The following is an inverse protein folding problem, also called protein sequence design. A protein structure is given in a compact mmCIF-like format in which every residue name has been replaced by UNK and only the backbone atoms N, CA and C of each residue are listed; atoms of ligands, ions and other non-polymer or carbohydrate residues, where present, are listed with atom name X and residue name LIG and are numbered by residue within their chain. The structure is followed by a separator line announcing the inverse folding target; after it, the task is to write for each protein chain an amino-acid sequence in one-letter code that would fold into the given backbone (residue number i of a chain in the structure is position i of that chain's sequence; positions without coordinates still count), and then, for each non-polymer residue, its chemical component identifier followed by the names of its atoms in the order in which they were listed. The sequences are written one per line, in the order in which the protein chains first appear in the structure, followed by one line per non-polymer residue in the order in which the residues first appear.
data_IF_471053394055
#
_entry.id   IF_471053394055
#
_cell.length_a   1.000
_cell.length_b   1.000
_cell.length_c   1.000
_cell.angle_alpha   90.00
_cell.angle_beta   90.00
_cell.angle_gamma   90.00
#
_symmetry.space_group_name_H-M   'P 1'
#
loop_
_entity.id
_entity.type
_entity.pdbx_description
1 polymer ?
#
# COMPACT_ATOMS: atom_id res chain seq x y z
N UNK A 1 -11.80 17.53 -7.96
CA UNK A 1 -11.88 15.72 -8.14
C UNK A 1 -12.91 15.65 -9.22
N UNK A 2 -14.76 16.18 -8.82
CA UNK A 2 -15.77 16.23 -9.87
C UNK A 2 -15.09 16.88 -11.17
N UNK A 3 -14.79 17.92 -11.34
CA UNK A 3 -13.90 18.24 -12.49
C UNK A 3 -13.20 17.72 -13.25
N UNK A 4 -12.39 17.21 -12.78
CA UNK A 4 -11.09 16.08 -13.14
C UNK A 4 -11.78 14.85 -13.92
N UNK A 5 -12.43 14.34 -13.41
CA UNK A 5 -13.79 13.43 -13.65
C UNK A 5 -14.18 13.55 -14.80
N UNK A 6 -14.99 14.76 -15.07
CA UNK A 6 -15.94 15.30 -15.87
C UNK A 6 -14.87 15.64 -17.00
N UNK A 7 -13.80 16.23 -17.01
CA UNK A 7 -12.82 16.67 -17.89
C UNK A 7 -12.47 15.04 -18.53
N UNK A 8 -12.10 14.73 -17.78
CA UNK A 8 -11.35 12.98 -18.38
C UNK A 8 -12.38 11.67 -19.34
N UNK A 9 -14.05 12.02 -18.78
CA UNK A 9 -14.65 11.19 -19.33
C UNK A 9 -16.10 12.15 -19.49
N UNK A 10 -16.01 13.14 -20.67
CA UNK A 10 -17.51 13.94 -20.90
C UNK A 10 -18.09 12.84 -20.98
N UNK A 11 -19.63 13.13 -20.79
CA UNK A 11 -20.84 12.26 -21.04
C UNK A 11 -21.16 11.11 -20.49
N UNK A 12 -20.23 10.09 -19.90
CA UNK A 12 -20.39 8.68 -19.51
C UNK A 12 -20.08 8.66 -17.55
N UNK A 13 -20.74 7.41 -17.19
CA UNK A 13 -20.36 7.23 -15.70
C UNK A 13 -18.39 6.85 -16.16
N UNK A 14 -17.76 7.73 -14.74
CA UNK A 14 -16.65 7.19 -14.64
C UNK A 14 -16.14 7.18 -13.17
N UNK A 15 -15.50 6.49 -12.70
CA UNK A 15 -14.54 6.32 -11.82
C UNK A 15 -13.30 7.07 -11.39
N UNK A 16 -13.11 8.05 -10.36
CA UNK A 16 -11.57 8.40 -9.74
C UNK A 16 -10.54 6.84 -9.17
N UNK A 17 -9.61 7.04 -9.57
CA UNK A 17 -8.80 5.68 -9.07
C UNK A 17 -7.24 6.77 -8.21
N UNK A 18 -7.11 6.61 -7.33
CA UNK A 18 -6.11 7.10 -6.58
C UNK A 18 -4.68 6.35 -6.06
N UNK A 19 -3.82 6.64 -6.44
CA UNK A 19 -2.63 6.21 -5.58
C UNK A 19 -1.68 7.02 -4.90
N UNK A 20 -1.73 6.82 -3.38
CA UNK A 20 -1.25 7.73 -2.34
C UNK A 20 -0.42 6.59 -2.03
N UNK A 21 0.76 7.12 -1.03
CA UNK A 21 0.96 5.98 0.08
C UNK A 21 0.82 6.63 1.31
N UNK A 22 0.94 7.99 1.53
CA UNK A 22 -0.10 8.27 2.16
C UNK A 22 -1.29 8.39 3.03
N UNK A 23 -2.12 7.66 2.17
CA UNK A 23 -3.69 7.85 2.55
C UNK A 23 -3.92 6.59 3.11
N UNK A 24 -2.77 5.93 3.65
CA UNK A 24 -2.74 4.43 4.82
C UNK A 24 -3.13 5.35 5.99
N UNK A 25 -2.43 6.63 6.05
CA UNK A 25 -2.42 7.47 7.52
C UNK A 25 -4.03 8.15 7.18
N UNK A 26 -4.73 7.99 6.56
CA UNK A 26 -5.76 8.83 6.08
C UNK A 26 -7.47 8.18 5.91
N UNK A 27 -7.15 6.86 6.31
CA UNK A 27 -8.15 5.84 5.83
C UNK A 27 -9.37 6.73 6.52
N UNK A 28 -9.49 6.24 8.13
CA UNK A 28 -10.64 7.39 8.33
C UNK A 28 -11.46 8.46 7.43
N UNK A 29 -10.57 9.27 7.59
CA UNK A 29 -10.82 10.67 6.69
C UNK A 29 -11.48 10.43 5.15
N UNK A 30 -10.89 9.54 4.21
CA UNK A 30 -11.42 8.98 3.10
C UNK A 30 -12.41 8.39 3.33
N UNK A 31 -12.68 7.13 4.20
CA UNK A 31 -14.29 7.02 4.63
C UNK A 31 -15.30 7.74 5.09
N UNK A 32 -14.64 8.64 5.74
CA UNK A 32 -16.02 9.88 5.93
C UNK A 32 -16.10 10.49 5.01
N UNK A 33 -15.11 11.30 4.28
CA UNK A 33 -15.25 12.58 2.81
C UNK A 33 -16.09 11.46 1.99
N UNK A 34 -15.93 10.10 1.77
CA UNK A 34 -16.18 9.94 0.24
C UNK A 34 -16.95 8.17 0.60
N UNK A 35 -17.90 8.02 1.27
CA UNK A 35 -18.68 6.84 1.83
C UNK A 35 -18.95 6.25 1.23
N UNK A 36 -18.57 6.12 -0.15
CA UNK A 36 -18.70 4.93 -1.34
C UNK A 36 -17.24 4.44 -1.94
N UNK A 37 -16.32 5.14 -1.41
CA UNK A 37 -14.93 4.78 -1.97
C UNK A 37 -14.73 3.30 -1.38
N UNK A 38 -13.72 2.84 -2.51
CA UNK A 38 -13.25 1.11 -2.25
C UNK A 38 -11.49 1.80 -1.99
N UNK A 39 -10.59 1.14 -0.68
CA UNK A 39 -9.95 1.13 -0.29
C UNK A 39 -9.04 -0.16 -0.70
N UNK A 40 -8.39 -0.22 -1.76
CA UNK A 40 -7.51 -0.97 -1.72
C UNK A 40 -6.34 -1.40 -1.45
N UNK A 41 -5.48 -2.26 -0.37
CA UNK A 41 -4.57 -2.30 0.40
C UNK A 41 -3.60 -3.72 -0.17
N UNK A 42 -2.59 -3.12 -0.93
CA UNK A 42 -1.47 -4.07 -1.91
C UNK A 42 -0.51 -4.69 -0.31
N UNK A 43 -1.15 -6.05 0.12
CA UNK A 43 -0.50 -6.51 1.30
C UNK A 43 0.45 -7.23 0.43
N UNK A 44 2.02 -6.91 1.03
CA UNK A 44 3.34 -7.62 1.28
C UNK A 44 3.89 -7.97 2.29
N UNK A 45 4.60 -9.08 2.52
CA UNK A 45 5.02 -10.18 3.37
C UNK A 45 6.27 -8.73 4.03
N UNK A 46 5.95 -8.58 5.29
CA UNK A 46 6.89 -7.78 6.07
C UNK A 46 7.91 -7.45 5.70
N UNK A 47 8.81 -8.90 6.42
CA UNK A 47 10.60 -9.03 5.64
C UNK A 47 10.90 -8.37 4.48
N UNK A 48 9.66 -8.72 3.31
CA UNK A 48 10.14 -8.39 1.84
C UNK A 48 9.94 -6.69 1.97
N UNK A 49 8.87 -6.31 2.56
CA UNK A 49 8.04 -4.80 2.19
C UNK A 49 9.21 -3.82 3.11
N UNK A 50 9.98 -4.66 4.71
CA UNK A 50 11.01 -3.39 5.28
C UNK A 50 11.86 -3.65 4.62
N UNK A 51 12.53 -4.61 4.03
CA UNK A 51 13.85 -4.82 3.38
C UNK A 51 13.96 -3.80 2.03
N UNK A 52 12.47 -3.62 1.30
CA UNK A 52 12.50 -2.66 0.33
C UNK A 52 12.00 -0.95 0.44
N UNK A 53 12.09 -0.80 1.55
CA UNK A 53 11.71 0.38 2.15
C UNK A 53 13.31 0.87 2.96
N UNK A 54 13.89 -0.54 3.28
CA UNK A 54 15.35 0.31 4.40
C UNK A 54 16.09 0.33 2.68
N UNK A 55 15.83 -0.52 1.88
CA UNK A 55 16.70 -0.35 0.59
C UNK A 55 16.79 1.23 0.30
N UNK A 56 15.08 1.48 -0.07
CA UNK A 56 15.22 2.73 -0.97
C UNK A 56 15.79 3.90 0.20
N UNK A 57 15.48 3.72 1.39
CA UNK A 57 15.84 4.78 1.88
C UNK A 57 17.47 4.94 2.09
N UNK A 58 18.48 4.19 2.54
CA UNK A 58 19.74 4.05 1.81
C UNK A 58 20.18 4.69 0.60
N UNK A 59 19.05 4.05 -0.34
CA UNK A 59 19.44 4.84 -1.72
C UNK A 59 19.18 6.22 -1.70
N UNK A 60 18.42 6.91 -1.17
CA UNK A 60 18.30 8.18 -0.98
C UNK A 60 18.71 9.32 -0.34
N UNK A 61 19.51 8.32 0.83
CA UNK A 61 20.26 8.85 1.36
C UNK A 61 21.91 9.39 0.89
N UNK A 62 22.08 8.39 -0.05
CA UNK A 62 23.62 8.35 -0.98
C UNK A 62 23.06 9.12 -1.94
N UNK A 63 21.83 9.49 -2.55
CA UNK A 63 21.63 10.23 -3.58
C UNK A 63 21.41 11.83 -3.47
N UNK A 64 20.90 12.03 -2.29
CA UNK A 64 20.86 13.18 -1.39
C UNK A 64 21.84 14.31 -1.02
N UNK A 65 23.09 13.33 -0.65
CA UNK A 65 24.25 13.85 -0.21
C UNK A 65 24.93 14.04 -0.95
N UNK A 66 24.69 13.44 -2.07
CA UNK A 66 25.81 13.80 -3.13
C UNK A 66 24.98 14.87 -4.15
N UNK A 67 23.77 14.47 -4.28
CA UNK A 67 22.78 15.85 -5.04
C UNK A 67 22.25 16.93 -4.28
N UNK A 68 22.19 18.19 -3.69
CA UNK A 68 21.85 18.74 -3.19
C UNK A 68 20.51 19.38 -4.05
N UNK A 69 20.64 18.95 -5.24
CA UNK A 69 18.89 19.59 -6.35
C UNK A 69 17.84 18.74 -6.31
N UNK A 70 18.55 16.89 -5.49
CA UNK A 70 17.46 16.07 -5.38
C UNK A 70 16.79 16.56 -4.20
N UNK A 71 17.61 16.64 -3.19
CA UNK A 71 17.44 16.76 -1.95
C UNK A 71 16.22 18.25 -1.91
N UNK A 72 16.46 18.96 -2.97
CA UNK A 72 16.09 20.36 -2.95
C UNK A 72 14.31 20.01 -3.47
N UNK A 73 14.46 19.04 -4.52
CA UNK A 73 13.50 18.71 -5.51
C UNK A 73 12.51 18.02 -4.35
N UNK A 74 12.62 16.74 -3.81
CA UNK A 74 12.16 15.76 -3.18
C UNK A 74 11.34 16.53 -2.02
N UNK A 75 12.15 17.71 -1.20
CA UNK A 75 11.46 18.49 -0.42
C UNK A 75 10.08 19.22 -0.65
N UNK A 76 10.79 19.69 -1.69
CA UNK A 76 9.46 20.97 -2.40
C UNK A 76 8.24 20.27 -3.22
N UNK A 77 8.22 19.26 -3.61
CA UNK A 77 7.30 18.10 -3.88
C UNK A 77 6.73 17.54 -2.92
N UNK A 78 7.38 17.23 -1.88
CA UNK A 78 6.57 16.61 -0.46
C UNK A 78 7.22 15.55 0.02
N UNK A 79 7.90 14.93 -0.84
CA UNK A 79 8.69 13.13 -0.74
C UNK A 79 9.34 13.36 0.21
N UNK A 80 8.65 13.05 1.34
CA UNK A 80 9.12 13.07 2.75
C UNK A 80 9.77 11.25 3.14
N UNK A 81 9.66 10.27 2.46
CA UNK A 81 9.62 9.20 2.76
C UNK A 81 10.57 8.40 2.93
N UNK A 82 11.96 8.87 2.41
CA UNK A 82 13.21 8.48 2.60
C UNK A 82 14.43 9.40 2.30
N UNK A 83 15.40 9.00 3.20
CA UNK A 83 16.39 9.95 2.75
C UNK A 83 16.81 10.76 3.82
N UNK A 84 17.56 11.47 3.30
CA UNK A 84 18.11 12.47 4.35
C UNK A 84 16.77 13.64 4.95
N UNK A 85 15.89 13.96 4.39
CA UNK A 85 14.90 14.45 4.73
C UNK A 85 13.63 13.74 5.30
N UNK A 86 13.89 12.44 5.78
CA UNK A 86 12.98 11.58 5.94
C UNK A 86 12.02 12.00 7.05
N UNK A 87 11.00 12.05 7.10
CA UNK A 87 9.54 12.12 7.54
C UNK A 87 8.72 10.71 7.71
N UNK A 88 9.22 9.74 9.07
CA UNK A 88 7.79 9.13 8.85
C UNK A 88 6.58 9.30 9.30
N UNK A 89 5.34 8.68 8.35
CA UNK A 89 3.88 9.00 9.23
C UNK A 89 3.92 8.40 10.32
N UNK A 90 3.17 9.17 11.80
CA UNK A 90 2.97 8.73 13.06
C UNK A 90 2.28 7.52 13.07
N UNK A 91 2.23 7.02 13.40
CA UNK A 91 0.93 5.67 13.46
C UNK A 91 1.06 5.41 15.15
N UNK A 92 -0.33 5.36 15.67
CA UNK A 92 -0.31 4.38 17.29
C UNK A 92 0.20 3.68 17.57
N UNK A 93 1.98 4.07 18.39
CA UNK A 93 2.39 2.50 19.16
C UNK A 93 3.97 3.00 18.06
N UNK A 94 4.20 3.77 17.59
CA UNK A 94 5.32 3.80 16.37
C UNK A 94 6.09 5.62 17.44
N UNK A 95 6.96 4.95 17.65
CA UNK A 95 8.25 5.70 17.89
C UNK A 95 9.41 5.97 16.72
N UNK A 96 9.39 7.04 16.24
CA UNK A 96 10.87 6.95 15.30
C UNK A 96 12.29 7.08 15.93
N UNK A 97 12.40 7.15 17.60
CA UNK A 97 13.24 7.32 17.30
C UNK A 97 13.97 5.92 18.53
N UNK A 98 12.88 4.81 17.94
CA UNK A 98 13.32 3.44 19.25
C UNK A 98 14.48 2.81 18.31
N UNK A 99 14.54 3.06 17.18
CA UNK A 99 15.79 2.55 15.98
C UNK A 99 16.05 3.45 15.30
N UNK A 100 17.30 3.09 14.84
CA UNK A 100 18.27 4.10 14.00
C UNK A 100 17.26 3.74 12.26
N UNK A 101 17.41 4.40 11.75
CA UNK A 101 16.57 4.51 10.10
C UNK A 101 17.44 3.79 9.41
N UNK A 102 18.57 3.70 9.26
CA UNK A 102 19.55 2.83 8.59
C UNK A 102 19.85 1.53 9.33
N UNK A 103 18.40 0.68 10.44
CA UNK A 103 18.55 -0.33 11.11
C UNK A 103 17.44 -1.35 9.95
N UNK A 104 17.08 -2.63 10.02
CA UNK A 104 15.86 -3.01 9.40
C UNK A 104 14.90 -3.21 10.34
N UNK A 105 15.46 -3.13 11.35
CA UNK A 105 14.54 -3.29 12.58
C UNK A 105 13.61 -1.38 12.73
N UNK A 106 13.79 -0.62 12.40
CA UNK A 106 12.95 0.47 12.24
C UNK A 106 12.09 0.47 11.26
N UNK A 107 12.75 -0.22 10.06
CA UNK A 107 11.62 -0.34 8.93
C UNK A 107 10.40 -1.67 8.84
N UNK A 108 10.54 -2.54 9.84
CA UNK A 108 9.83 -3.30 10.25
C UNK A 108 9.19 -2.92 11.19
N UNK A 109 9.41 -2.51 12.64
CA UNK A 109 8.50 -1.78 13.29
C UNK A 109 7.68 -0.93 12.40
N UNK A 110 8.20 0.19 11.70
CA UNK A 110 7.00 0.68 10.84
C UNK A 110 6.26 0.20 9.95
N UNK A 111 6.55 -0.77 9.15
CA UNK A 111 5.60 -1.88 8.52
C UNK A 111 4.36 -2.49 9.85
N UNK A 112 4.81 -2.53 10.60
CA UNK A 112 4.16 -3.45 11.85
C UNK A 112 3.19 -2.23 12.35
N UNK A 113 3.81 -1.01 12.96
CA UNK A 113 2.59 -0.08 13.22
C UNK A 113 1.71 0.54 12.12
N UNK A 114 2.27 0.62 11.33
CA UNK A 114 1.12 0.99 10.25
C UNK A 114 0.16 0.39 9.76
N UNK A 115 0.78 -1.71 9.41
CA UNK A 115 -0.32 -2.24 9.58
C UNK A 115 -1.28 -2.76 10.41
N UNK A 116 -1.03 -2.39 12.01
CA UNK A 116 -1.72 -2.47 13.15
C UNK A 116 -2.62 -1.55 12.56
N UNK A 117 -2.57 -0.05 12.86
CA UNK A 117 -3.42 1.20 12.20
C UNK A 117 -4.77 0.48 10.90
N UNK A 118 -3.83 -0.18 9.77
CA UNK A 118 -4.86 -0.46 8.93
C UNK A 118 -6.21 -1.32 9.29
N UNK A 119 -5.49 -2.69 10.06
CA UNK A 119 -6.21 -3.53 10.88
C UNK A 119 -7.57 -2.83 11.58
N UNK A 120 -7.31 -1.69 12.23
CA UNK A 120 -8.58 -1.04 12.75
C UNK A 120 -9.89 -0.99 12.04
N UNK A 121 -9.24 -1.11 10.56
CA UNK A 121 -10.42 -0.58 9.44
C UNK A 121 -10.66 -1.68 8.25
N UNK A 122 -9.78 -2.78 8.61
CA UNK A 122 -10.12 -4.06 8.20
C UNK A 122 -11.36 -5.05 7.38
N UNK A 123 -12.45 -4.27 7.58
CA UNK A 123 -13.77 -4.72 7.26
C UNK A 123 -14.12 -2.99 6.30
N UNK A 124 -13.19 -2.52 5.87
CA UNK A 124 -13.65 -1.71 4.71
C UNK A 124 -12.36 -1.38 4.33
N UNK A 125 -11.49 -2.34 4.45
CA UNK A 125 -10.85 -2.31 2.88
C UNK A 125 -10.64 -3.56 2.49
N UNK A 126 -10.42 -4.07 0.65
CA UNK A 126 -9.73 -4.72 0.54
C UNK A 126 -8.57 -5.21 -0.12
N UNK A 127 -8.14 -6.23 0.56
CA UNK A 127 -6.45 -6.80 0.84
C UNK A 127 -6.44 -7.74 -0.59
N UNK A 128 -5.17 -7.22 -1.44
CA UNK A 128 -4.69 -7.82 -2.58
C UNK A 128 -3.23 -8.42 -2.22
N UNK A 129 -2.86 -9.77 -2.04
CA UNK A 129 -1.96 -10.08 -1.44
C UNK A 129 -1.03 -10.26 -2.87
N UNK A 130 0.15 -9.59 -2.62
CA UNK A 130 1.65 -9.69 -3.61
C UNK A 130 2.04 -10.65 -3.91
N UNK A 131 2.27 -11.32 -3.42
CA UNK A 131 2.35 -13.40 -3.10
C UNK A 131 1.18 -13.65 -4.94
N UNK A 132 -0.05 -13.60 -4.34
CA UNK A 132 -0.52 -14.31 -5.25
C UNK A 132 -0.56 -13.25 -6.57
N UNK A 133 -0.66 -11.84 -6.19
CA UNK A 133 -0.42 -10.82 -8.13
C UNK A 133 0.81 -11.29 -8.80
N UNK A 134 1.43 -12.25 -8.01
CA UNK A 134 2.77 -12.58 -8.90
C UNK A 134 2.67 -13.81 -9.37
N UNK A 135 2.39 -14.77 -8.37
CA UNK A 135 1.79 -16.35 -8.44
C UNK A 135 0.66 -16.54 -9.79
N UNK A 136 -0.09 -15.93 -9.91
CA UNK A 136 -1.36 -15.84 -10.85
C UNK A 136 -1.54 -14.18 -10.55
N UNK A 137 -0.98 -13.33 -11.87
CA UNK A 137 -1.47 -12.11 -11.48
C UNK A 137 -2.94 -11.64 -12.79
N UNK A 138 -3.24 -12.89 -13.30
CA UNK A 138 -4.71 -12.55 -14.11
C UNK A 138 -5.75 -13.21 -12.98
N UNK A 139 -5.64 -14.32 -12.96
CA UNK A 139 -7.03 -14.67 -11.93
C UNK A 139 -6.90 -13.75 -10.71
N UNK A 140 -6.04 -13.24 -9.73
CA UNK A 140 -6.18 -12.42 -8.26
C UNK A 140 -6.51 -11.18 -9.34
N UNK A 141 -5.86 -10.64 -9.92
CA UNK A 141 -6.22 -9.12 -10.97
C UNK A 141 -8.01 -8.70 -11.65
N UNK A 142 -8.46 -10.12 -12.18
CA UNK A 142 -9.60 -10.31 -12.27
C UNK A 142 -10.72 -10.66 -11.15
N UNK A 143 -10.29 -11.31 -9.97
CA UNK A 143 -11.13 -11.02 -8.15
C UNK A 143 -10.92 -9.86 -8.12
N UNK A 144 -9.95 -9.08 -8.16
CA UNK A 144 -9.68 -7.48 -7.97
C UNK A 144 -10.82 -6.51 -8.35
N UNK A 145 -10.70 -6.89 -9.73
CA UNK A 145 -11.64 -5.98 -10.54
C UNK A 145 -13.51 -6.37 -10.36
N UNK A 146 -13.58 -7.96 -9.99
CA UNK A 146 -14.73 -8.17 -9.76
C UNK A 146 -15.44 -7.29 -8.48
N UNK A 147 -14.59 -7.65 -7.36
CA UNK A 147 -14.76 -7.16 -6.41
C UNK A 147 -14.89 -5.80 -6.18
N UNK A 148 -14.39 -4.72 -7.26
CA UNK A 148 -14.30 -3.26 -7.68
C UNK A 148 -15.54 -3.09 -7.79
N UNK A 149 -16.36 -4.17 -8.91
CA UNK A 149 -17.12 -4.01 -9.91
C UNK A 149 -16.94 -3.33 -11.24
N UNK A 150 -15.81 -3.52 -11.84
CA UNK A 150 -14.98 -3.01 -13.19
C UNK A 150 -14.77 -4.15 -13.78
N UNK A 151 -15.14 -4.15 -14.91
CA UNK A 151 -14.80 -5.44 -16.20
C UNK A 151 -13.30 -5.06 -16.35
N UNK A 152 -12.32 -6.11 -16.09
CA UNK A 152 -10.97 -5.98 -16.38
C UNK A 152 -10.45 -5.88 -17.94
N UNK A 153 -11.92 -5.94 -18.82
CA UNK A 153 -11.78 -6.01 -20.29
C UNK A 153 -11.09 -7.25 -21.18
N UNK A 154 -10.39 -6.54 -21.85
CA UNK A 154 -9.21 -7.82 -22.58
C UNK A 154 -7.36 -7.17 -21.78
N UNK A 155 -7.59 -6.97 -21.08
CA UNK A 155 -6.08 -6.90 -20.07
C UNK A 155 -5.36 -8.52 -20.11
N UNK A 156 -4.22 -8.32 -20.50
CA UNK A 156 -3.48 -9.44 -20.04
C UNK A 156 -2.30 -8.85 -19.25
N UNK A 157 -2.93 -9.17 -17.52
CA UNK A 157 -2.25 -8.89 -16.60
C UNK A 157 -0.98 -9.62 -16.68
N UNK A 158 -0.76 -10.50 -16.61
CA UNK A 158 0.44 -11.19 -16.80
C UNK A 158 1.48 -10.29 -17.13
N UNK A 159 1.26 -9.57 -18.66
CA UNK A 159 2.29 -8.99 -19.03
C UNK A 159 2.84 -7.78 -18.30
N UNK A 160 2.33 -7.51 -17.16
CA UNK A 160 2.78 -6.51 -16.03
C UNK A 160 3.66 -6.91 -14.92
N UNK A 161 3.63 -8.44 -14.61
CA UNK A 161 4.76 -8.41 -13.48
C UNK A 161 5.36 -9.51 -13.69
N UNK A 162 6.49 -9.19 -13.07
CA UNK A 162 8.40 -9.09 -12.74
C UNK A 162 7.93 -11.00 -12.21
N UNK A 163 8.73 -11.96 -12.45
CA UNK A 163 9.17 -13.22 -11.46
C UNK A 163 9.03 -12.56 -9.63
N UNK A 164 8.72 -13.91 -8.80
CA UNK A 164 9.23 -13.35 -7.89
C UNK A 164 10.69 -13.05 -7.51
N UNK A 165 11.07 -11.43 -6.88
CA UNK A 165 12.55 -11.75 -5.70
C UNK A 165 12.38 -13.16 -4.97
N UNK A 166 13.71 -13.40 -4.88
CA UNK A 166 13.79 -14.03 -3.30
C UNK A 166 13.27 -13.20 -1.93
N UNK A 167 12.90 -14.43 -1.28
CA UNK A 167 12.28 -13.36 -0.05
C UNK A 167 13.76 -12.99 0.97
N UNK A 168 13.27 -11.62 1.26
CA UNK A 168 14.02 -11.20 2.37
C UNK A 168 14.43 -12.55 3.41
N UNK A 169 15.99 -12.21 3.84
CA UNK A 169 16.03 -13.46 5.16
C UNK A 169 15.31 -12.45 6.13
N UNK A 170 14.67 -13.30 7.64
CA UNK A 170 14.09 -13.17 8.27
C UNK A 170 15.12 -12.89 9.57
N UNK A 171 16.20 -13.57 10.07
CA UNK A 171 17.34 -13.01 10.47
C UNK A 171 18.04 -11.91 10.56
N UNK A 172 17.48 -11.07 9.87
CA UNK A 172 17.87 -9.86 9.67
C UNK A 172 17.33 -9.03 10.74
N UNK A 173 16.24 -9.27 11.44
CA UNK A 173 15.00 -8.24 12.51
C UNK A 173 15.27 -9.32 13.56
N UNK A 174 15.02 -7.91 14.55
CA UNK A 174 14.73 -8.69 15.97
C UNK A 174 13.43 -9.89 16.00
N UNK A 175 13.74 -11.12 16.29
CA UNK A 175 12.86 -12.08 16.39
C UNK A 175 11.48 -12.22 16.91
N UNK A 176 11.14 -10.92 17.65
CA UNK A 176 9.93 -10.86 18.78
C UNK A 176 9.43 -9.40 17.85
N UNK A 177 9.58 -8.66 17.34
CA UNK A 177 9.37 -7.73 16.31
C UNK A 177 8.82 -8.44 14.83
N UNK A 178 9.85 -9.21 14.14
CA UNK A 178 9.47 -9.87 13.39
C UNK A 178 8.10 -10.79 13.36
N UNK A 179 8.22 -11.39 14.74
CA UNK A 179 6.86 -12.95 15.05
C UNK A 179 5.19 -11.50 15.23
N UNK A 180 5.63 -10.60 15.60
CA UNK A 180 4.46 -9.53 15.50
C UNK A 180 4.08 -9.00 14.58
N UNK A 181 5.07 -8.71 13.50
CA UNK A 181 4.66 -7.88 12.30
C UNK A 181 4.10 -9.44 11.48
N UNK A 182 4.56 -11.21 11.53
CA UNK A 182 3.86 -12.06 10.42
C UNK A 182 2.59 -12.08 10.99
N UNK A 183 2.63 -12.15 12.49
CA UNK A 183 1.01 -12.22 12.87
C UNK A 183 -0.14 -11.60 12.37
N UNK A 184 0.17 -10.26 12.42
CA UNK A 184 -0.26 -9.04 11.64
C UNK A 184 -0.50 -9.23 10.17
N UNK A 185 0.32 -9.65 9.78
CA UNK A 185 0.38 -10.06 7.99
C UNK A 185 -0.21 -11.71 8.03
N UNK A 186 -0.47 -12.29 8.44
CA UNK A 186 -1.02 -13.28 8.12
C UNK A 186 -2.71 -13.11 8.42
N UNK A 187 -3.12 -12.31 9.91
CA UNK A 187 -4.46 -12.31 10.20
C UNK A 187 -5.22 -11.19 8.56
N UNK A 188 -4.14 -10.39 8.23
CA UNK A 188 -5.02 -9.23 6.92
C UNK A 188 -4.71 -10.29 5.58
N UNK A 189 -3.84 -11.74 5.38
CA UNK A 189 -3.70 -11.77 4.52
C UNK A 189 -5.02 -13.36 4.58
N UNK A 190 -5.68 -13.36 5.31
CA UNK A 190 -6.73 -14.88 5.49
C UNK A 190 -8.15 -13.48 5.13
N UNK A 191 -7.93 -12.36 4.95
CA UNK A 191 -9.07 -11.29 4.40
C UNK A 191 -8.40 -11.05 2.75
N UNK A 192 -7.50 -11.61 2.29
CA UNK A 192 -7.06 -11.49 0.59
C UNK A 192 -8.34 -11.58 -0.21
N UNK A 193 -8.44 -10.57 -1.25
CA UNK A 193 -9.39 -11.18 -2.08
C UNK A 193 -8.94 -12.20 -2.64
N UNK A 194 -9.63 -13.73 -2.75
CA UNK A 194 -9.50 -14.73 -3.56
C UNK A 194 -10.41 -14.67 -4.46
N UNK A 195 -10.08 -15.40 -5.56
CA UNK A 195 -10.73 -15.93 -7.01
C UNK A 195 -11.97 -16.82 -6.36
N UNK A 196 -13.52 -16.41 -6.72
CA UNK A 196 -14.67 -17.03 -6.28
C UNK A 196 -14.88 -16.97 -4.84
N UNK A 197 -14.52 -15.88 -4.58
CA UNK A 197 -14.64 -14.94 -2.98
C UNK A 197 -15.65 -14.23 -2.88
N UNK A 198 -16.95 -13.93 -3.10
CA UNK A 198 -17.54 -12.50 -2.78
C UNK A 198 -17.61 -12.40 -1.54
N UNK A 199 -16.93 -11.47 -1.21
CA UNK A 199 -17.20 -10.86 0.21
C UNK A 199 -17.80 -9.84 0.08
N UNK A 200 -19.22 -9.37 -0.19
CA UNK A 200 -19.60 -8.09 -0.45
C UNK A 200 -19.40 -7.12 1.02
N UNK A 201 -17.91 -6.42 0.68
CA UNK A 201 -17.80 -5.18 1.39
C UNK A 201 -19.11 -4.42 1.59
N UNK A 202 -19.93 -4.21 2.21
CA UNK A 202 -21.26 -3.49 2.29
C UNK A 202 -21.06 -1.92 1.98
N UNK A 203 -20.97 -1.46 0.57
CA UNK A 203 -20.46 -0.45 0.82
C UNK A 203 -21.48 -0.28 -0.73
N UNK A 204 -22.29 1.06 -0.96
CA UNK A 204 -23.14 1.33 -2.39
C UNK A 204 -22.05 1.87 -2.98
N UNK A 205 -21.61 1.51 -4.28
CA UNK A 205 -20.75 2.03 -5.57
C UNK A 205 -21.67 3.72 -5.81
N UNK A 206 -20.77 4.68 -5.23
CA UNK A 206 -21.73 5.86 -5.59
C UNK A 206 -20.66 5.45 -7.19
N UNK A 207 -22.33 5.71 -7.99
CA UNK A 207 -21.80 6.17 -9.23
C UNK A 207 -22.43 7.78 -9.74
N UNK A 208 -20.90 8.89 -9.66
CA UNK A 208 -21.29 10.09 -9.92
C UNK A 208 -22.15 10.56 -11.55
N UNK A 209 -23.28 10.31 -11.25
CA UNK A 209 -24.20 11.01 -12.83
C UNK A 209 -23.56 12.30 -12.97
N UNK A 210 -22.79 12.69 -14.09
CA UNK A 210 -22.36 13.94 -14.51
C UNK A 210 -23.45 14.97 -14.83
#
# INVERSE_FOLDING_TARGET
MRKVIHARSPGGPARYCSKNNANIARIPYLLEAFPGCRIVVPLRRPETHAASLLRQHLNFLKLQADDEFIRRYMRDIGHFEFGLIHRPLLFPGFDPATFETTTPDYWINYWLQAFRYVQRFEDRCLFVLQDDMRADPQETLEALCEALGVAPGKIDFSAHFRPMPDRAPQDLYDPALFAEADAVYERLAQRGVLPGALSPVGGKVITVRA
#
